data_IF_475970016746
#
_entry.id   IF_475970016746
#
_cell.length_a   1.000
_cell.length_b   1.000
_cell.length_c   1.000
_cell.angle_alpha   90.00
_cell.angle_beta   90.00
_cell.angle_gamma   90.00
#
_symmetry.space_group_name_H-M   'P 1'
#
loop_
_entity.id
_entity.type
_entity.pdbx_description
1 polymer ?
#
# COMPACT_ATOMS: atom_id res chain seq x y z
N UNK A 1 3.28 -0.42 11.39
CA UNK A 1 4.59 0.07 11.55
C UNK A 1 5.53 -1.54 11.02
N UNK A 2 4.78 -2.73 11.32
CA UNK A 2 5.84 -3.88 10.72
C UNK A 2 4.80 -4.18 9.13
N UNK A 3 4.22 -3.53 8.44
CA UNK A 3 3.40 -3.49 7.46
C UNK A 3 4.81 -2.84 6.50
N UNK A 4 4.75 -1.39 6.69
CA UNK A 4 5.94 -0.52 6.39
C UNK A 4 7.20 -1.04 6.38
N UNK A 5 7.48 -2.01 7.57
CA UNK A 5 8.54 -2.35 7.51
C UNK A 5 8.93 -3.35 6.36
N UNK A 6 8.00 -4.39 6.69
CA UNK A 6 8.22 -5.05 5.66
C UNK A 6 7.81 -4.13 3.62
N UNK A 7 7.47 -3.60 3.70
CA UNK A 7 7.40 -2.64 2.08
C UNK A 7 8.57 -2.23 1.82
N UNK A 8 9.76 -1.83 3.14
CA UNK A 8 10.89 -1.08 2.87
C UNK A 8 12.05 -2.26 2.81
N UNK A 9 11.61 -3.38 3.47
CA UNK A 9 13.02 -4.24 3.55
C UNK A 9 13.46 -5.02 2.16
N UNK A 10 14.80 -4.46 2.24
CA UNK A 10 15.43 -5.06 1.10
C UNK A 10 15.56 -6.64 0.22
N UNK A 11 15.88 -7.55 1.93
CA UNK A 11 15.45 -8.83 1.67
C UNK A 11 14.44 -9.79 1.16
N UNK A 12 13.13 -8.69 0.94
CA UNK A 12 11.74 -8.71 1.13
C UNK A 12 11.94 -8.43 -0.60
N UNK A 13 12.40 -7.30 -0.74
CA UNK A 13 12.61 -6.42 -2.28
C UNK A 13 11.19 -6.29 -3.05
N UNK A 14 9.91 -6.40 -1.95
CA UNK A 14 8.55 -5.73 -2.05
C UNK A 14 8.54 -4.37 -3.11
N UNK A 15 9.35 -3.65 -3.18
CA UNK A 15 9.75 -2.39 -4.08
C UNK A 15 10.26 -2.48 -5.11
N UNK A 16 10.58 -1.76 -5.77
CA UNK A 16 11.54 -1.83 -7.06
C UNK A 16 11.65 0.01 -7.52
N UNK A 17 11.13 0.79 -6.52
CA UNK A 17 10.48 2.22 -7.44
C UNK A 17 11.22 3.34 -6.65
N UNK A 18 11.48 4.00 -7.98
CA UNK A 18 12.65 5.02 -8.11
C UNK A 18 11.71 6.29 -8.98
N UNK A 19 10.93 6.96 -8.20
CA UNK A 19 10.31 7.94 -8.77
C UNK A 19 11.15 9.30 -9.10
N UNK A 20 12.26 9.60 -8.27
CA UNK A 20 12.94 11.21 -7.79
C UNK A 20 14.23 10.45 -9.02
N UNK A 21 14.50 9.09 -9.20
CA UNK A 21 15.49 8.81 -10.24
C UNK A 21 16.94 9.07 -9.96
N UNK A 22 16.98 9.07 -8.91
CA UNK A 22 18.91 8.95 -7.80
C UNK A 22 19.28 7.39 -8.11
N UNK A 23 18.34 6.46 -8.13
CA UNK A 23 18.75 5.09 -8.18
C UNK A 23 18.60 4.41 -7.75
N UNK A 24 18.24 4.27 -6.52
CA UNK A 24 17.84 3.95 -5.10
C UNK A 24 16.15 3.81 -4.61
N UNK A 25 15.62 2.81 -4.00
CA UNK A 25 14.28 2.11 -4.42
C UNK A 25 13.70 3.56 -3.04
N UNK A 26 13.04 3.82 -3.18
CA UNK A 26 12.21 5.05 -2.69
C UNK A 26 11.49 4.69 -1.59
N UNK A 27 11.59 5.11 -0.07
CA UNK A 27 11.16 4.61 1.23
C UNK A 27 9.29 4.78 0.86
N UNK A 28 8.84 3.86 1.03
CA UNK A 28 7.30 3.72 1.01
C UNK A 28 6.61 4.13 2.51
N UNK A 29 6.20 5.32 2.81
CA UNK A 29 5.73 5.56 3.80
C UNK A 29 4.33 5.15 4.21
N UNK A 30 3.80 4.76 5.12
CA UNK A 30 1.93 4.04 5.16
C UNK A 30 1.45 5.18 6.09
N UNK A 31 0.39 5.54 5.48
CA UNK A 31 -0.85 6.52 6.50
C UNK A 31 -2.36 5.93 6.50
N UNK A 32 -2.73 5.55 7.50
CA UNK A 32 -3.94 5.01 7.74
C UNK A 32 -4.83 5.93 7.86
N UNK A 33 -6.02 6.09 7.55
CA UNK A 33 -7.38 6.61 8.08
C UNK A 33 -8.44 5.45 7.91
N UNK A 34 -9.61 6.16 8.75
CA UNK A 34 -11.06 4.98 9.25
C UNK A 34 -11.57 5.92 9.26
N UNK A 35 -13.09 5.45 8.64
CA UNK A 35 -14.23 5.78 9.44
C UNK A 35 -15.21 4.75 9.57
N UNK A 36 -15.42 4.50 10.38
CA UNK A 36 -16.28 3.50 11.45
C UNK A 36 -16.09 2.10 10.77
N UNK A 37 -16.62 1.44 9.85
CA UNK A 37 -16.71 0.29 9.50
C UNK A 37 -15.46 0.41 8.14
N UNK A 38 -14.83 1.46 7.72
CA UNK A 38 -13.69 1.29 6.91
C UNK A 38 -12.50 1.76 7.38
N UNK A 39 -11.60 1.29 6.59
CA UNK A 39 -10.26 1.54 6.99
C UNK A 39 -9.72 1.83 5.16
N UNK A 40 -8.77 3.02 5.33
CA UNK A 40 -8.04 3.18 4.29
C UNK A 40 -6.39 3.49 4.52
N UNK A 41 -5.84 2.21 3.65
CA UNK A 41 -4.22 2.56 3.84
C UNK A 41 -3.33 3.12 2.39
N UNK A 42 -2.83 3.94 2.99
CA UNK A 42 -1.96 4.30 1.50
C UNK A 42 -0.51 4.58 1.58
N UNK A 43 0.01 4.18 0.33
CA UNK A 43 1.44 3.91 0.67
C UNK A 43 1.89 5.33 -0.46
N UNK A 44 2.77 5.87 0.41
CA UNK A 44 3.11 6.90 -0.29
C UNK A 44 4.96 6.70 -0.35
N UNK A 45 5.65 7.29 -1.87
CA UNK A 45 6.99 7.09 -2.04
C UNK A 45 7.39 8.43 -0.91
N UNK A 46 8.44 8.97 -0.89
CA UNK A 46 9.04 9.89 0.35
C UNK A 46 10.41 10.34 -0.94
N UNK A 47 10.35 11.43 -2.00
CA UNK A 47 10.72 11.97 -3.19
C UNK A 47 11.58 12.88 -2.59
N UNK A 48 11.57 13.86 -1.57
CA UNK A 48 11.93 14.99 -1.52
C UNK A 48 11.58 15.82 0.06
N UNK A 49 12.26 16.72 0.66
CA UNK A 49 11.40 16.95 1.32
C UNK A 49 10.13 18.05 1.30
N UNK A 50 9.04 17.64 2.04
CA UNK A 50 7.64 17.94 1.67
C UNK A 50 7.12 17.38 0.45
N UNK A 51 7.66 16.56 -0.19
CA UNK A 51 7.28 15.39 -1.40
C UNK A 51 6.91 14.23 -1.79
N UNK A 52 5.61 14.12 -1.43
CA UNK A 52 5.16 13.01 -1.21
C UNK A 52 4.21 12.24 -2.60
N UNK A 53 4.34 11.31 -3.25
CA UNK A 53 3.74 10.97 -4.69
C UNK A 53 2.73 9.24 -4.02
N UNK A 54 1.69 9.04 -3.56
CA UNK A 54 0.55 7.77 -3.58
C UNK A 54 1.21 7.13 -4.77
N UNK A 55 1.90 5.67 -3.87
CA UNK A 55 1.92 4.52 -4.70
C UNK A 55 0.46 3.52 -5.07
N UNK A 56 0.09 3.43 -4.23
CA UNK A 56 -0.85 2.56 -3.79
C UNK A 56 -2.41 2.97 -2.73
N UNK A 57 -3.19 2.45 -2.54
CA UNK A 57 -4.22 2.41 -1.48
C UNK A 57 -4.55 1.16 -1.26
N UNK A 58 -4.86 0.80 0.08
CA UNK A 58 -5.95 -0.90 0.49
C UNK A 58 -7.01 -0.29 1.23
N UNK A 59 -8.33 -0.17 0.28
CA UNK A 59 -9.70 0.51 0.99
C UNK A 59 -10.05 -1.15 1.19
N UNK A 60 -10.55 -1.47 2.80
CA UNK A 60 -11.45 -2.30 3.77
C UNK A 60 -12.26 -1.64 4.12
N UNK A 61 -13.56 -2.21 3.82
CA UNK A 61 -15.32 -2.51 4.24
C UNK A 61 -15.51 -3.16 4.53
N UNK A 62 -16.15 -3.00 6.08
CA UNK A 62 -17.15 -4.31 6.49
C UNK A 62 -18.65 -4.40 6.46
N UNK A 63 -19.36 -4.65 5.72
CA UNK A 63 -20.66 -4.44 6.02
C UNK A 63 -21.76 -4.99 7.51
N UNK A 64 -21.88 -3.85 7.93
CA UNK A 64 -22.76 -4.56 9.60
C UNK A 64 -23.39 -5.04 9.77
N UNK A 65 -24.29 -5.87 8.19
CA UNK A 65 -25.74 -6.51 8.60
C UNK A 65 -24.80 -7.99 8.02
N UNK A 66 -24.42 -7.81 7.23
CA UNK A 66 -23.87 -9.41 6.47
C UNK A 66 -22.68 -9.63 7.13
N UNK A 67 -22.08 -9.33 7.88
CA UNK A 67 -20.13 -9.17 8.24
C UNK A 67 -19.28 -9.22 7.35
N UNK A 68 -19.53 -9.50 5.34
CA UNK A 68 -18.98 -9.11 4.61
C UNK A 68 -17.42 -8.18 4.60
N UNK A 69 -16.66 -8.45 4.23
CA UNK A 69 -15.63 -7.64 4.26
C UNK A 69 -15.42 -7.62 2.18
N UNK A 70 -15.20 -6.30 2.33
CA UNK A 70 -14.42 -6.08 0.80
C UNK A 70 -13.57 -5.27 0.75
N UNK A 71 -12.64 -5.87 -0.08
CA UNK A 71 -10.85 -5.30 -0.35
C UNK A 71 -10.87 -4.70 -1.65
N UNK A 72 -10.43 -3.86 -1.78
CA UNK A 72 -9.60 -2.93 -2.62
C UNK A 72 -8.16 -2.60 -2.94
N UNK A 73 -7.36 -3.08 -3.67
CA UNK A 73 -6.35 -2.92 -3.66
C UNK A 73 -6.10 -1.65 -5.09
N UNK A 74 -5.94 -0.75 -5.10
CA UNK A 74 -5.87 0.48 -5.95
C UNK A 74 -4.50 1.18 -5.96
N UNK A 75 -4.45 0.91 -7.04
CA UNK A 75 -2.98 1.36 -7.81
C UNK A 75 -3.01 3.12 -8.28
N UNK A 76 -1.92 3.60 -7.91
CA UNK A 76 -2.04 5.38 -8.19
C UNK A 76 -2.24 5.51 -9.52
N UNK A 77 -3.03 6.65 -9.92
CA UNK A 77 -3.07 7.07 -11.72
C UNK A 77 -2.20 7.55 -11.94
N UNK A 78 -1.12 8.14 -11.82
CA UNK A 78 -0.02 8.40 -12.03
C UNK A 78 0.86 7.15 -12.92
N UNK A 79 1.23 6.42 -11.90
CA UNK A 79 1.83 5.26 -11.87
C UNK A 79 1.64 3.93 -12.52
N UNK A 80 -0.08 3.45 -12.12
CA UNK A 80 -0.70 2.48 -13.25
C UNK A 80 -1.36 2.45 -13.91
N UNK A 81 -1.67 3.91 -14.02
CA UNK A 81 -2.81 4.36 -15.23
C UNK A 81 -4.07 4.04 -14.42
N UNK A 82 -5.53 4.81 -15.05
CA UNK A 82 -6.87 4.78 -14.73
C UNK A 82 -7.05 3.42 -14.50
N UNK A 83 -7.62 3.42 -12.99
CA UNK A 83 -8.70 2.55 -12.92
C UNK A 83 -7.46 1.33 -12.59
N UNK A 84 -6.98 1.01 -12.04
CA UNK A 84 -5.92 -0.10 -11.80
C UNK A 84 -5.97 -0.74 -10.07
N UNK A 85 -7.22 -1.50 -10.58
CA UNK A 85 -7.55 -1.81 -9.13
C UNK A 85 -7.94 -3.81 -9.28
N UNK A 86 -7.57 -4.04 -7.83
CA UNK A 86 -6.96 -5.16 -7.68
C UNK A 86 -8.15 -5.93 -6.80
N UNK A 87 -8.82 -6.68 -6.69
CA UNK A 87 -9.99 -7.44 -5.62
C UNK A 87 -9.77 -8.89 -4.87
N UNK A 88 -8.51 -9.00 -4.18
CA UNK A 88 -8.31 -10.11 -3.56
C UNK A 88 -9.58 -10.69 -3.12
N UNK A 89 -9.11 -12.10 -3.54
CA UNK A 89 -10.32 -12.94 -2.81
C UNK A 89 -9.66 -13.82 -2.05
N UNK A 90 -9.66 -14.10 -1.04
CA UNK A 90 -8.88 -14.83 -0.07
C UNK A 90 -9.63 -16.68 0.38
N UNK A 91 -9.05 -17.63 0.64
CA UNK A 91 -9.46 -18.53 0.34
C UNK A 91 -9.65 -18.93 1.95
N UNK A 92 -8.95 -18.07 2.55
CA UNK A 92 -9.33 -18.34 4.44
C UNK A 92 -9.61 -16.52 4.27
N UNK A 93 -10.41 -16.10 5.81
CA UNK A 93 -10.92 -15.04 6.24
C UNK A 93 -9.29 -14.44 6.99
N UNK A 94 -8.45 -13.30 6.19
CA UNK A 94 -7.34 -12.64 6.90
C UNK A 94 -7.51 -12.48 8.59
N UNK A 95 -6.54 -12.85 9.36
CA UNK A 95 -6.08 -12.12 10.44
C UNK A 95 -6.18 -10.56 11.06
N UNK A 96 -5.96 -9.96 9.60
CA UNK A 96 -6.14 -8.67 9.99
C UNK A 96 -7.60 -7.96 9.85
N UNK A 97 -8.45 -8.81 9.60
CA UNK A 97 -9.54 -8.03 10.01
C UNK A 97 -9.67 -7.83 11.22
N UNK A 98 -9.90 -8.99 12.14
CA UNK A 98 -9.86 -8.57 13.79
C UNK A 98 -8.81 -7.80 14.39
N UNK A 99 -7.66 -7.29 13.86
CA UNK A 99 -7.45 -6.36 14.25
C UNK A 99 -7.82 -4.91 13.85
N UNK A 100 -8.53 -4.85 12.65
CA UNK A 100 -8.62 -3.78 12.50
C UNK A 100 -10.20 -2.94 12.51
N UNK A 101 -10.68 -3.90 13.36
CA UNK A 101 -12.30 -4.21 14.46
C UNK A 101 -12.03 -4.33 15.60
N UNK A 102 -10.43 -4.61 16.06
CA UNK A 102 -10.08 -5.14 17.70
C UNK A 102 -10.38 -3.75 18.56
N UNK A 103 -10.41 -3.94 19.75
CA UNK A 103 -10.81 -2.68 20.47
C UNK A 103 -9.09 -2.07 20.84
N UNK A 104 -7.97 -2.55 20.19
CA UNK A 104 -6.47 -2.31 20.00
C UNK A 104 -6.26 -1.96 18.88
N UNK A 105 -6.92 -1.72 17.83
CA UNK A 105 -6.47 -0.83 16.48
C UNK A 105 -6.22 0.97 17.46
N UNK A 106 -5.17 1.05 16.72
CA UNK A 106 -5.10 2.50 16.66
C UNK A 106 -4.31 2.92 15.25
N UNK A 107 -5.20 4.19 14.84
CA UNK A 107 -4.73 5.05 13.06
C UNK A 107 -3.15 4.47 13.51
N UNK A 108 -2.46 4.08 12.50
CA UNK A 108 -1.03 4.56 11.66
C UNK A 108 -0.75 5.68 11.36
N UNK A 109 0.01 6.65 11.36
CA UNK A 109 0.82 7.36 10.77
C UNK A 109 2.13 7.83 10.94
N UNK A 110 2.92 7.38 9.52
CA UNK A 110 4.25 6.51 9.52
C UNK A 110 4.69 8.24 10.16
N UNK A 111 6.01 8.01 10.96
CA UNK A 111 6.00 9.76 11.26
C UNK A 111 7.86 9.76 10.28
N UNK A 112 7.72 8.93 9.45
CA UNK A 112 8.80 9.32 8.38
C UNK A 112 8.75 10.20 7.53
N UNK A 113 10.14 10.69 7.07
CA UNK A 113 10.29 11.64 6.11
C UNK A 113 11.46 12.05 5.43
N UNK A 114 11.60 12.62 4.49
CA UNK A 114 12.91 13.21 3.95
C UNK A 114 13.93 13.29 4.80
N UNK A 115 14.58 12.64 5.06
CA UNK A 115 16.24 13.07 6.13
C UNK A 115 15.90 12.26 7.03
N UNK A 116 14.44 11.96 7.39
CA UNK A 116 14.35 10.92 8.85
C UNK A 116 13.61 9.51 8.43
N UNK A 117 14.71 8.34 8.82
CA UNK A 117 14.12 7.42 8.16
C UNK A 117 14.24 6.61 9.69
N UNK A 118 13.36 5.14 9.98
CA UNK A 118 13.83 4.44 11.16
C UNK A 118 15.11 3.89 10.76
N UNK A 119 15.85 3.39 12.19
CA UNK A 119 16.97 3.01 12.28
C UNK A 119 17.33 1.83 11.54
N UNK A 120 16.66 1.26 11.39
CA UNK A 120 16.42 -0.76 11.04
C UNK A 120 15.97 -0.18 8.88
N UNK A 121 15.26 0.94 8.37
CA UNK A 121 16.22 1.12 6.96
C UNK A 121 17.46 1.55 6.59
N UNK A 122 17.81 0.97 5.48
CA UNK A 122 19.01 1.61 4.43
C UNK A 122 18.40 1.65 3.37
N UNK A 123 19.23 2.70 2.63
CA UNK A 123 19.03 2.70 0.98
C UNK A 123 19.59 1.48 0.05
N UNK A 124 18.46 1.16 -0.48
CA UNK A 124 19.00 -0.07 -1.60
C UNK A 124 18.95 0.24 -3.27
N UNK A 125 19.94 -0.46 -3.62
CA UNK A 125 19.21 -0.02 -5.21
C UNK A 125 18.71 -0.71 -6.46
N UNK A 126 17.82 0.11 -6.94
CA UNK A 126 16.34 -0.80 -8.02
C UNK A 126 17.61 -1.68 -8.83
N UNK A 127 16.84 -3.06 -8.84
CA UNK A 127 16.88 -3.77 -9.58
C UNK A 127 16.81 -3.80 -10.95
N UNK A 128 17.63 -5.01 -12.33
CA UNK A 128 16.38 -4.86 -13.77
C UNK A 128 15.07 -5.03 -13.40
N UNK A 129 14.42 -4.69 -14.21
CA UNK A 129 12.92 -4.75 -13.91
C UNK A 129 12.44 -6.58 -14.28
N UNK A 130 13.48 -7.51 -14.98
CA UNK A 130 13.47 -8.92 -15.06
C UNK A 130 13.41 -9.51 -13.96
N UNK A 131 14.32 -8.72 -13.21
CA UNK A 131 14.89 -9.85 -11.68
C UNK A 131 14.12 -9.58 -10.98
N UNK A 132 13.22 -7.99 -10.99
CA UNK A 132 11.71 -7.67 -9.84
C UNK A 132 10.88 -8.41 -10.33
N UNK A 133 10.69 -8.52 -11.52
CA UNK A 133 9.41 -9.25 -12.06
C UNK A 133 9.63 -11.22 -11.50
N UNK A 134 10.78 -11.70 -11.78
CA UNK A 134 10.96 -12.65 -11.50
C UNK A 134 10.96 -13.15 -9.83
N UNK A 135 11.80 -12.17 -9.18
CA UNK A 135 11.12 -12.23 -7.35
C UNK A 135 9.76 -12.00 -7.64
N UNK A 136 8.82 -11.31 -7.76
CA UNK A 136 7.28 -10.99 -7.50
C UNK A 136 6.82 -12.78 -8.23
N UNK A 137 6.58 -12.70 -9.02
CA UNK A 137 6.81 -13.64 -9.66
C UNK A 137 6.73 -15.37 -8.61
N UNK A 138 8.11 -16.00 -7.93
CA UNK A 138 8.51 -16.00 -7.35
C UNK A 138 7.67 -16.37 -5.54
N UNK A 139 7.35 -15.12 -5.18
CA UNK A 139 6.83 -14.89 -4.19
C UNK A 139 5.45 -15.07 -4.03
N UNK A 140 4.60 -14.97 -5.10
CA UNK A 140 3.09 -15.66 -5.40
C UNK A 140 3.23 -16.44 -5.84
N UNK A 141 4.20 -17.75 -6.16
CA UNK A 141 3.97 -18.84 -6.65
C UNK A 141 4.05 -19.51 -5.46
N UNK A 142 5.49 -19.03 -4.30
CA UNK A 142 5.41 -19.90 -3.09
C UNK A 142 4.58 -19.65 -1.64
N UNK A 143 3.86 -18.47 -2.10
CA UNK A 143 2.53 -17.88 -0.87
C UNK A 143 1.27 -18.04 -1.45
N UNK A 144 0.86 -18.78 -1.88
CA UNK A 144 -0.42 -18.63 -2.60
C UNK A 144 -1.42 -18.26 -1.58
N UNK A 145 -1.96 -17.40 -1.17
CA UNK A 145 -2.61 -17.14 0.29
C UNK A 145 -4.01 -16.48 -0.82
N UNK A 146 -4.10 -15.88 -1.27
CA UNK A 146 -5.26 -15.35 -1.92
C UNK A 146 -5.38 -15.61 -3.88
N UNK A 147 -6.23 -15.55 -4.33
CA UNK A 147 -6.58 -15.15 -5.81
C UNK A 147 -6.90 -13.52 -5.83
N UNK A 148 -7.08 -13.31 -7.02
CA UNK A 148 -7.35 -11.76 -7.36
C UNK A 148 -8.21 -11.98 -8.45
N UNK A 149 -9.09 -10.35 -8.50
CA UNK A 149 -9.59 -10.04 -9.89
C UNK A 149 -9.62 -8.89 -10.18
N UNK A 150 -9.77 -8.31 -11.15
CA UNK A 150 -9.59 -6.83 -11.77
C UNK A 150 -10.88 -6.45 -11.36
N UNK A 151 -10.64 -5.06 -10.72
CA UNK A 151 -12.01 -4.30 -9.84
C UNK A 151 -12.47 -3.59 -11.27
N UNK A 152 -13.35 -2.90 -11.91
CA UNK A 152 -13.58 -1.98 -12.62
C UNK A 152 -14.00 -0.15 -12.19
N UNK A 153 -14.49 -0.47 -10.91
CA UNK A 153 -14.91 0.73 -10.18
C UNK A 153 -14.38 0.67 -8.70
N UNK A 154 -13.79 2.04 -8.29
CA UNK A 154 -13.77 1.98 -7.25
C UNK A 154 -15.53 2.11 -6.59
N UNK A 155 -14.55 1.68 -4.71
CA UNK A 155 -15.72 1.61 -4.48
C UNK A 155 -16.06 3.26 -3.78
N UNK A 156 -17.75 3.69 -3.55
CA UNK A 156 -17.81 4.85 -3.63
C UNK A 156 -17.01 5.48 -2.35
N UNK A 157 -17.17 5.01 -1.42
CA UNK A 157 -17.07 6.00 -0.21
C UNK A 157 -15.09 5.49 0.02
N UNK A 158 -14.49 5.16 -1.20
CA UNK A 158 -12.80 5.15 -1.03
C UNK A 158 -12.37 6.79 -1.29
N UNK A 159 -12.91 7.93 -2.70
CA UNK A 159 -12.62 8.30 -3.01
C UNK A 159 -12.71 10.00 -2.02
N UNK A 160 -13.66 9.99 -0.84
CA UNK A 160 -13.96 10.82 -0.08
C UNK A 160 -13.22 10.40 1.39
N UNK A 161 -12.53 9.20 1.45
CA UNK A 161 -11.65 8.83 2.78
C UNK A 161 -10.17 9.46 2.00
N UNK A 162 -9.72 8.97 0.67
CA UNK A 162 -8.64 9.50 -0.35
C UNK A 162 -8.01 10.77 0.04
N UNK A 163 -8.99 11.20 -0.22
CA UNK A 163 -8.92 13.01 -0.60
C UNK A 163 -8.42 14.11 0.80
N UNK A 164 -8.55 13.21 1.85
CA UNK A 164 -8.32 14.01 3.36
C UNK A 164 -6.52 13.23 3.23
N UNK A 165 -5.60 12.21 3.08
CA UNK A 165 -4.58 11.84 3.29
C UNK A 165 -3.80 11.45 1.79
N UNK A 166 -4.36 11.47 0.85
CA UNK A 166 -3.55 11.57 -0.48
C UNK A 166 -2.70 12.61 -0.81
N UNK A 167 -1.75 12.31 -1.37
CA UNK A 167 -0.38 13.20 -2.05
C UNK A 167 -0.13 12.78 -3.49
N UNK A 168 0.06 13.60 -4.40
CA UNK A 168 0.37 13.48 -5.49
C UNK A 168 1.06 14.81 -5.87
N UNK A 169 1.83 14.94 -4.91
CA UNK A 169 3.29 16.03 -5.08
C UNK A 169 4.26 15.97 -6.08
N UNK A 170 4.10 14.96 -6.63
CA UNK A 170 5.46 14.42 -7.56
C UNK A 170 4.35 14.15 -9.38
N UNK A 171 3.08 14.70 -9.59
CA UNK A 171 2.93 14.40 -10.77
C UNK A 171 2.08 15.19 -11.01
N UNK A 172 1.76 16.46 -9.97
CA UNK A 172 1.86 18.04 -10.61
C UNK A 172 2.85 18.58 -11.17
#
# INVERSE_FOLDING_TARGET
EQFEQLLNNPDSAFSNLDLNGDGEVDYLRVIETADNNRHLVVIQAVLARDIYQDVASIFVEKDEKTQSVTIQVIGDEYIYGTNYIIEPVYIYRPLIYDWFWGASWVCWHSPYYWGYYPHWWRPYYCVDPFIYWDHCYWHHYNYPICSYRTGHHHHPHYRPMHQHVGRNDFAT
#
